data_IF_867468152901
#
_entry.id   IF_867468152901
#
_cell.length_a   1.000
_cell.length_b   1.000
_cell.length_c   1.000
_cell.angle_alpha   90.00
_cell.angle_beta   90.00
_cell.angle_gamma   90.00
#
_symmetry.space_group_name_H-M   'P 1'
#
loop_
_entity.id
_entity.type
_entity.pdbx_description
1 polymer ?
#
# COMPACT_ATOMS: atom_id res chain seq x y z
N UNK A 1 34.86 12.54 8.22
CA UNK A 1 34.86 11.23 8.91
C UNK A 1 33.32 11.40 9.35
N UNK A 2 32.55 10.37 8.35
CA UNK A 2 31.14 10.38 8.22
C UNK A 2 30.76 9.29 9.19
N UNK A 3 30.48 9.13 10.58
CA UNK A 3 30.23 8.76 11.01
C UNK A 3 28.86 7.24 10.26
N UNK A 4 29.53 6.02 10.28
CA UNK A 4 29.30 4.94 9.57
C UNK A 4 27.97 4.77 10.74
N UNK A 5 26.66 5.21 10.74
CA UNK A 5 25.59 5.00 11.73
C UNK A 5 25.59 3.27 11.16
N UNK A 6 25.35 2.62 12.50
CA UNK A 6 25.07 1.14 12.88
C UNK A 6 23.90 1.04 12.24
N UNK A 7 24.35 -0.10 10.99
CA UNK A 7 22.84 -0.66 10.58
C UNK A 7 22.06 -1.48 11.70
N UNK A 8 21.11 -0.40 12.42
CA UNK A 8 20.41 -0.66 13.45
C UNK A 8 19.42 -1.88 12.36
N UNK A 9 19.58 -3.03 12.26
CA UNK A 9 18.66 -4.23 11.90
C UNK A 9 17.60 -4.29 13.44
N UNK A 10 16.22 -4.44 12.90
CA UNK A 10 15.35 -4.85 13.48
C UNK A 10 14.73 -6.29 13.19
N UNK A 11 14.18 -7.50 13.94
CA UNK A 11 13.52 -8.07 13.68
C UNK A 11 12.22 -8.09 14.04
N UNK A 12 11.45 -7.38 13.60
CA UNK A 12 10.11 -6.81 13.82
C UNK A 12 9.31 -8.39 14.02
N UNK A 13 8.54 -8.96 15.28
CA UNK A 13 7.45 -10.37 15.62
C UNK A 13 6.09 -9.88 15.07
N UNK A 14 5.95 -8.10 15.41
CA UNK A 14 4.54 -7.64 15.19
C UNK A 14 4.27 -6.19 14.53
N UNK A 15 3.66 -5.85 14.06
CA UNK A 15 3.21 -4.56 14.47
C UNK A 15 2.54 -4.04 14.98
N UNK A 16 2.45 -3.35 16.16
CA UNK A 16 1.29 -3.45 17.56
C UNK A 16 1.01 -1.70 17.45
N UNK A 17 1.56 -0.80 16.35
CA UNK A 17 0.77 1.19 16.27
C UNK A 17 1.20 1.38 15.25
N UNK A 18 0.86 2.24 14.94
CA UNK A 18 0.33 3.40 14.23
C UNK A 18 0.09 4.71 14.02
N UNK A 19 1.24 5.83 14.75
CA UNK A 19 0.94 6.92 15.10
C UNK A 19 1.18 8.24 14.11
N UNK A 20 0.32 9.13 14.04
CA UNK A 20 0.76 10.15 13.73
C UNK A 20 1.32 11.49 14.50
N UNK A 21 2.29 12.47 14.23
CA UNK A 21 2.60 13.47 15.17
C UNK A 21 1.30 14.34 15.24
N UNK A 22 1.29 15.46 16.45
CA UNK A 22 0.10 16.24 16.51
C UNK A 22 0.47 17.30 15.16
N UNK A 23 1.19 17.75 14.80
CA UNK A 23 1.32 18.17 13.90
C UNK A 23 0.97 17.71 12.26
N UNK A 24 0.99 16.59 12.46
CA UNK A 24 0.85 15.94 11.31
C UNK A 24 2.07 15.56 10.31
N UNK A 25 3.14 15.53 10.28
CA UNK A 25 4.56 15.86 9.75
C UNK A 25 4.75 14.52 9.48
N UNK A 26 4.76 13.57 10.39
CA UNK A 26 5.55 12.24 10.31
C UNK A 26 4.71 11.53 11.20
N UNK A 27 5.23 9.59 10.57
CA UNK A 27 4.45 9.02 11.52
C UNK A 27 5.24 7.91 12.15
N UNK A 28 5.10 7.24 13.46
CA UNK A 28 5.66 6.77 13.77
C UNK A 28 4.97 5.12 13.67
N UNK A 29 5.75 4.26 13.36
CA UNK A 29 5.77 2.98 13.22
C UNK A 29 6.19 2.14 14.31
N UNK A 30 5.04 1.49 15.41
CA UNK A 30 5.37 0.56 16.25
C UNK A 30 5.79 -0.83 16.18
N UNK A 31 6.41 -1.50 16.21
CA UNK A 31 7.26 -2.77 16.26
C UNK A 31 7.29 -3.18 17.46
N UNK A 32 6.62 -4.64 17.66
CA UNK A 32 7.56 -5.67 18.81
C UNK A 32 8.74 -6.51 18.38
N UNK A 33 9.43 -6.26 18.69
CA UNK A 33 11.23 -6.64 18.10
C UNK A 33 10.65 -8.31 19.09
N UNK A 34 11.68 -9.47 17.89
CA UNK A 34 11.38 -10.75 18.27
C UNK A 34 12.35 -10.83 19.89
N UNK A 35 13.13 -10.34 20.11
CA UNK A 35 14.22 -10.20 20.92
C UNK A 35 13.51 -9.53 22.73
N UNK A 36 12.26 -9.45 22.43
CA UNK A 36 11.30 -8.44 23.74
C UNK A 36 11.61 -6.89 23.65
N UNK A 37 12.21 -6.22 22.74
CA UNK A 37 12.47 -5.29 22.75
C UNK A 37 11.42 -4.44 21.78
N UNK A 38 10.77 -3.18 22.38
CA UNK A 38 10.16 -2.82 21.34
C UNK A 38 10.99 -1.66 20.31
N UNK A 39 10.67 -1.40 19.00
CA UNK A 39 11.06 -0.84 18.42
C UNK A 39 10.22 0.05 17.55
N UNK A 40 10.86 1.05 17.25
CA UNK A 40 9.99 2.57 16.83
C UNK A 40 10.86 2.66 15.35
N UNK A 41 10.17 3.15 14.52
CA UNK A 41 10.60 3.37 13.01
C UNK A 41 9.80 4.81 12.94
N UNK A 42 10.35 6.06 12.66
CA UNK A 42 9.86 7.50 12.52
C UNK A 42 10.34 7.57 11.29
N UNK A 43 9.22 7.85 10.89
CA UNK A 43 8.97 8.67 9.23
C UNK A 43 8.54 10.34 8.92
N UNK A 44 9.14 10.78 8.42
CA UNK A 44 9.08 12.05 7.63
C UNK A 44 7.38 11.61 7.05
N UNK A 45 6.69 12.73 6.60
CA UNK A 45 5.38 12.25 5.75
C UNK A 45 5.78 11.79 4.17
N UNK A 46 6.78 12.81 3.76
CA UNK A 46 7.40 12.37 2.80
C UNK A 46 7.73 10.94 2.43
N UNK A 47 8.86 10.00 3.13
CA UNK A 47 9.43 8.87 3.47
C UNK A 47 8.04 7.97 3.74
N UNK A 48 6.84 8.30 4.73
CA UNK A 48 5.93 7.71 4.82
C UNK A 48 5.37 7.38 3.30
N UNK A 49 4.94 8.17 2.62
CA UNK A 49 4.34 8.33 1.53
C UNK A 49 5.16 7.40 0.43
N UNK A 50 6.31 7.15 1.03
CA UNK A 50 7.63 6.82 -0.31
C UNK A 50 7.12 4.93 -0.03
N UNK A 51 7.37 4.65 1.35
CA UNK A 51 7.24 3.92 1.77
C UNK A 51 5.82 2.72 1.28
N UNK A 52 4.64 3.79 1.58
CA UNK A 52 3.74 3.09 1.13
C UNK A 52 3.47 2.72 0.05
N UNK A 53 3.91 3.65 -1.41
CA UNK A 53 3.93 3.27 -2.50
C UNK A 53 5.09 2.10 -3.14
N UNK A 54 6.16 1.81 -2.16
CA UNK A 54 7.14 0.77 -2.16
C UNK A 54 6.58 -0.38 -1.36
N UNK A 55 5.89 -0.51 -0.49
CA UNK A 55 5.77 -1.88 0.26
C UNK A 55 4.95 -3.40 -0.67
N UNK A 56 3.87 -2.62 -1.41
CA UNK A 56 3.42 -3.65 -2.63
C UNK A 56 3.86 -4.14 -2.97
N UNK A 57 4.93 -3.54 -3.77
CA UNK A 57 5.70 -4.28 -4.61
C UNK A 57 6.62 -5.21 -3.88
N UNK A 58 7.41 -4.65 -2.42
CA UNK A 58 8.09 -5.49 -1.89
C UNK A 58 7.64 -6.79 -1.42
N UNK A 59 6.05 -6.42 -0.99
CA UNK A 59 5.52 -7.73 -0.36
C UNK A 59 5.37 -9.11 -1.35
N UNK A 60 4.75 -8.32 -2.65
CA UNK A 60 4.73 -8.97 -4.08
C UNK A 60 6.37 -9.73 -3.76
N UNK A 61 7.21 -9.35 -4.45
CA UNK A 61 8.60 -9.66 -4.14
C UNK A 61 8.83 -11.29 -3.87
N UNK A 62 8.11 -10.43 -2.18
CA UNK A 62 8.61 -11.68 -1.13
C UNK A 62 7.97 -12.59 -1.14
N UNK A 63 6.58 -13.10 -1.35
CA UNK A 63 5.53 -13.85 -1.31
C UNK A 63 5.79 -15.08 -2.64
N UNK A 64 6.24 -14.17 -4.10
CA UNK A 64 6.71 -14.75 -5.21
C UNK A 64 7.67 -15.83 -4.79
N UNK A 65 9.32 -15.20 -4.37
CA UNK A 65 10.39 -15.72 -3.87
C UNK A 65 10.26 -16.79 -2.78
N UNK A 66 9.45 -16.42 -2.01
CA UNK A 66 9.11 -17.84 -0.94
C UNK A 66 8.59 -18.62 -1.17
N UNK A 67 7.61 -19.10 -2.41
CA UNK A 67 6.43 -19.72 -2.67
C UNK A 67 7.09 -20.68 -4.05
N UNK A 68 8.05 -19.54 -4.82
CA UNK A 68 8.24 -20.14 -6.03
C UNK A 68 7.33 -20.43 -7.23
N UNK A 69 5.96 -19.31 -6.90
CA UNK A 69 5.44 -18.67 -7.50
C UNK A 69 4.94 -17.55 -7.77
N UNK A 70 4.94 -16.95 -9.46
CA UNK A 70 4.61 -16.11 -9.59
C UNK A 70 3.37 -15.34 -9.75
N UNK A 71 2.30 -15.99 -9.71
CA UNK A 71 1.02 -16.02 -9.46
C UNK A 71 0.46 -15.33 -8.24
N UNK A 72 1.74 -15.35 -7.15
CA UNK A 72 0.88 -14.71 -6.00
C UNK A 72 0.82 -13.59 -5.71
N UNK A 73 0.10 -12.93 -4.89
CA UNK A 73 -0.08 -11.09 -4.41
C UNK A 73 -0.93 -11.28 -3.42
N UNK A 74 -0.83 -10.23 -2.66
CA UNK A 74 -1.18 -9.53 -1.60
C UNK A 74 -2.78 -9.39 -2.08
N UNK A 75 -3.91 -9.76 -1.59
CA UNK A 75 -5.08 -8.71 -2.56
C UNK A 75 -6.47 -8.33 -1.02
N UNK A 76 -6.66 -7.51 -0.73
CA UNK A 76 -7.50 -6.96 -0.06
C UNK A 76 -9.23 -6.93 -0.94
N UNK A 77 -9.75 -7.65 0.75
CA UNK A 77 -11.19 -7.76 -0.01
C UNK A 77 -11.89 -6.11 -0.12
N UNK A 78 -12.80 -6.13 -1.19
CA UNK A 78 -12.95 -4.50 -1.18
C UNK A 78 -14.54 -4.57 -0.05
N UNK A 79 -14.37 -3.14 0.58
CA UNK A 79 -15.60 -3.23 1.73
C UNK A 79 -16.07 -2.32 1.02
N UNK A 80 -15.48 -1.02 0.24
CA UNK A 80 -16.60 0.19 -0.11
C UNK A 80 -15.31 0.98 -0.95
N UNK A 81 -16.33 1.96 -1.77
CA UNK A 81 -15.30 2.87 -2.96
C UNK A 81 -16.40 4.32 -2.22
N UNK A 82 -15.76 5.54 -3.21
CA UNK A 82 -16.00 6.58 -3.30
C UNK A 82 -15.64 7.21 -4.53
N UNK A 83 -16.06 8.21 -5.00
CA UNK A 83 -15.54 8.79 -5.92
C UNK A 83 -15.77 10.37 -6.13
N UNK A 84 -14.68 10.82 -6.04
CA UNK A 84 -14.97 12.77 -6.07
C UNK A 84 -14.44 13.20 -7.09
N UNK A 85 -14.53 14.49 -7.01
CA UNK A 85 -14.12 15.20 -8.14
C UNK A 85 -13.17 16.05 -7.68
N UNK A 86 -12.17 16.13 -8.23
CA UNK A 86 -10.73 16.88 -8.03
C UNK A 86 -10.82 18.23 -8.09
N UNK A 87 -9.98 19.31 -7.68
CA UNK A 87 -10.20 20.69 -8.63
C UNK A 87 -9.75 20.85 -9.95
N UNK A 88 -8.52 19.93 -10.34
CA UNK A 88 -8.50 19.85 -11.81
C UNK A 88 -9.49 19.04 -12.53
N UNK A 89 -10.36 19.75 -13.09
CA UNK A 89 -11.68 19.67 -13.74
C UNK A 89 -11.35 18.64 -14.63
N UNK A 90 -10.65 17.50 -14.75
CA UNK A 90 -10.22 16.56 -15.65
C UNK A 90 -9.89 15.31 -14.90
N UNK A 91 -10.13 15.50 -13.58
CA UNK A 91 -9.16 14.63 -12.36
C UNK A 91 -10.27 14.21 -11.78
N UNK A 92 -10.75 12.50 -11.48
CA UNK A 92 -12.06 12.38 -10.19
C UNK A 92 -10.68 11.18 -9.36
N UNK A 93 -11.05 11.30 -8.00
CA UNK A 93 -10.03 10.41 -7.29
C UNK A 93 -11.42 9.43 -6.81
N UNK A 94 -10.71 8.34 -7.20
CA UNK A 94 -11.28 7.15 -6.72
C UNK A 94 -10.55 6.04 -5.67
N UNK A 95 -11.20 6.23 -4.49
CA UNK A 95 -11.19 5.69 -2.82
C UNK A 95 -11.87 4.41 -2.87
N UNK A 96 -10.82 3.00 -2.83
CA UNK A 96 -11.25 2.34 -2.35
C UNK A 96 -10.64 1.36 -0.78
N UNK A 97 -11.71 1.44 -0.19
CA UNK A 97 -11.37 0.79 1.26
C UNK A 97 -11.63 -0.65 1.56
N UNK A 98 -11.21 -0.98 2.56
CA UNK A 98 -11.06 -2.73 3.29
C UNK A 98 -12.30 -2.18 4.39
N UNK A 99 -12.70 -3.72 4.66
CA UNK A 99 -13.89 -3.73 6.00
C UNK A 99 -13.08 -3.00 7.34
N UNK A 100 -11.49 -3.57 7.43
CA UNK A 100 -10.83 -3.29 8.51
C UNK A 100 -10.01 -1.73 8.47
N UNK A 101 -10.11 -1.17 7.20
CA UNK A 101 -10.03 0.34 7.50
C UNK A 101 -8.61 0.62 6.63
N UNK A 102 -8.15 -0.08 5.76
CA UNK A 102 -6.66 0.00 4.65
C UNK A 102 -7.71 0.68 3.78
N UNK A 103 -7.79 2.19 3.04
CA UNK A 103 -7.61 2.51 1.84
C UNK A 103 -6.80 3.59 1.24
N UNK A 104 -7.10 3.44 -0.20
CA UNK A 104 -5.73 3.79 -1.15
C UNK A 104 -6.47 4.50 -2.22
N UNK A 105 -6.55 6.22 -2.51
CA UNK A 105 -6.99 6.98 -3.23
C UNK A 105 -6.11 7.51 -4.30
N UNK A 106 -7.01 6.95 -5.51
CA UNK A 106 -6.26 7.00 -6.58
C UNK A 106 -6.95 8.17 -7.69
N UNK A 107 -6.02 8.75 -8.50
CA UNK A 107 -6.38 10.10 -9.60
C UNK A 107 -6.87 9.00 -11.11
N UNK A 108 -7.95 9.75 -11.49
CA UNK A 108 -8.08 8.88 -12.72
C UNK A 108 -8.79 10.31 -13.37
N UNK A 109 -8.40 10.00 -14.84
CA UNK A 109 -8.53 10.82 -15.59
C UNK A 109 -10.50 10.03 -16.13
N UNK A 110 -11.08 11.22 -17.22
CA UNK A 110 -12.19 10.56 -17.57
C UNK A 110 -12.20 9.16 -18.62
N UNK A 111 -11.04 9.44 -19.33
CA UNK A 111 -10.39 8.38 -20.33
C UNK A 111 -10.76 7.27 -19.91
N UNK A 112 -9.54 7.17 -18.78
CA UNK A 112 -8.91 5.96 -17.52
C UNK A 112 -10.22 5.61 -16.34
N UNK A 113 -10.97 6.47 -16.28
CA UNK A 113 -12.11 5.57 -15.47
C UNK A 113 -13.02 5.05 -16.73
N UNK A 114 -13.13 5.36 -17.56
CA UNK A 114 -13.91 4.34 -18.97
C UNK A 114 -13.49 3.41 -19.15
N UNK A 115 -11.91 3.39 -19.36
CA UNK A 115 -11.41 2.05 -19.45
C UNK A 115 -11.58 0.80 -18.54
N UNK A 116 -11.57 1.42 -17.03
CA UNK A 116 -11.34 0.80 -16.15
C UNK A 116 -12.73 0.13 -16.05
N UNK A 117 -13.75 0.70 -16.20
CA UNK A 117 -14.98 0.65 -16.11
C UNK A 117 -15.63 -0.48 -16.98
N UNK A 118 -15.03 -0.25 -18.48
CA UNK A 118 -15.42 -1.28 -19.93
C UNK A 118 -14.36 -2.58 -18.96
N UNK A 119 -13.28 -2.35 -18.27
CA UNK A 119 -12.59 -3.75 -17.99
C UNK A 119 -13.06 -4.53 -16.84
N UNK A 120 -13.89 -3.95 -15.94
CA UNK A 120 -14.52 -4.96 -15.30
C UNK A 120 -15.32 -5.25 -15.71
N UNK A 121 -16.35 -4.84 -16.50
CA UNK A 121 -17.63 -4.87 -17.31
C UNK A 121 -17.30 -6.31 -17.79
N UNK A 122 -16.46 -6.56 -18.68
CA UNK A 122 -16.04 -7.78 -19.54
C UNK A 122 -14.91 -8.43 -19.03
N UNK A 123 -14.59 -8.43 -17.61
CA UNK A 123 -14.43 -9.33 -16.88
C UNK A 123 -15.08 -10.96 -16.56
N UNK A 124 -14.45 -12.16 -17.23
CA UNK A 124 -15.32 -13.30 -17.02
C UNK A 124 -15.50 -13.02 -15.69
N UNK A 125 -16.43 -14.03 -15.15
CA UNK A 125 -16.23 -14.81 -13.65
C UNK A 125 -15.44 -15.61 -13.17
N UNK A 126 -14.74 -16.04 -14.14
CA UNK A 126 -13.98 -17.64 -13.98
C UNK A 126 -12.33 -17.40 -14.62
N UNK A 127 -11.99 -15.99 -15.11
CA UNK A 127 -10.76 -15.43 -15.13
C UNK A 127 -9.79 -16.25 -14.63
N UNK A 128 -8.94 -17.06 -15.54
CA UNK A 128 -7.63 -17.60 -14.81
C UNK A 128 -6.48 -16.51 -14.49
N UNK A 129 -6.03 -16.84 -13.06
CA UNK A 129 -4.63 -16.16 -12.32
C UNK A 129 -4.00 -15.31 -13.53
N UNK A 130 -4.49 -14.58 -14.84
CA UNK A 130 -3.37 -14.09 -15.37
C UNK A 130 -3.90 -12.32 -15.54
N UNK A 131 -2.73 -11.94 -15.39
CA UNK A 131 -3.28 -10.45 -15.67
C UNK A 131 -3.25 -9.91 -17.38
N UNK A 132 -4.85 -9.56 -17.18
CA UNK A 132 -5.23 -8.57 -18.09
C UNK A 132 -4.15 -6.94 -18.37
N UNK A 133 -2.96 -7.48 -18.76
CA UNK A 133 -1.91 -6.23 -19.33
C UNK A 133 -2.64 -4.89 -20.14
N UNK A 134 -3.30 -3.91 -19.97
CA UNK A 134 -2.86 -2.90 -20.89
C UNK A 134 -1.78 -2.71 -21.64
#
# INVERSE_FOLDING_TARGET
MIDRMADQTITAEALDAIDVSEDGAAIRVCFRGADGQDANLFLPGECAGQLAMSLPRAVRTALRLRHRDDSLRMVFPVGGWTIEASTDRDTMILTISTPDGFEASYALNRSGADDLAQSLSDAPANMPVAILKN
#
